data_IF_563032376005
#
_entry.id   IF_563032376005
#
_cell.length_a   1.000
_cell.length_b   1.000
_cell.length_c   1.000
_cell.angle_alpha   90.00
_cell.angle_beta   90.00
_cell.angle_gamma   90.00
#
_symmetry.space_group_name_H-M   'P 1'
#
loop_
_entity.id
_entity.type
_entity.pdbx_description
1 polymer ?
#
# COMPACT_ATOMS: atom_id res chain seq x y z
N UNK A 1 21.56 -4.43 7.04
CA UNK A 1 20.45 -3.56 6.08
C UNK A 1 19.85 -4.71 4.83
N UNK A 2 20.54 -4.64 3.72
CA UNK A 2 20.31 -5.27 2.08
C UNK A 2 19.83 -6.65 2.76
N UNK A 3 20.43 -7.36 3.67
CA UNK A 3 19.83 -9.20 3.75
C UNK A 3 18.30 -9.41 4.20
N UNK A 4 17.98 -8.19 4.92
CA UNK A 4 16.22 -8.09 5.47
C UNK A 4 15.10 -7.77 4.06
N UNK A 5 15.45 -7.07 3.26
CA UNK A 5 14.57 -6.79 2.14
C UNK A 5 13.97 -7.34 1.60
N UNK A 6 14.18 -8.57 1.67
CA UNK A 6 13.61 -9.48 0.65
C UNK A 6 13.30 -10.59 0.64
N UNK A 7 12.98 -11.18 2.15
CA UNK A 7 12.85 -12.67 2.46
C UNK A 7 11.53 -13.11 2.56
N UNK A 8 11.22 -14.40 1.96
CA UNK A 8 10.16 -15.07 1.43
C UNK A 8 10.01 -15.81 0.23
N UNK A 9 8.70 -16.33 0.08
CA UNK A 9 8.53 -16.65 -1.56
C UNK A 9 8.70 -15.92 -2.50
N UNK A 10 8.31 -14.78 -2.22
CA UNK A 10 8.47 -13.57 -3.67
C UNK A 10 10.48 -13.85 -3.79
N UNK A 11 11.32 -13.55 -3.14
CA UNK A 11 12.73 -13.72 -3.28
C UNK A 11 13.10 -15.12 -3.71
N UNK A 12 12.21 -16.43 -3.84
CA UNK A 12 12.20 -17.79 -4.18
C UNK A 12 12.06 -17.68 -5.66
N UNK A 13 10.72 -17.25 -5.96
CA UNK A 13 10.86 -16.94 -6.76
C UNK A 13 11.74 -16.17 -8.17
N UNK A 14 12.01 -15.36 -7.84
CA UNK A 14 13.28 -13.89 -8.27
C UNK A 14 14.60 -14.75 -8.47
N UNK A 15 14.72 -15.27 -7.36
CA UNK A 15 16.00 -15.78 -7.51
C UNK A 15 15.76 -17.74 -7.40
N UNK A 16 15.56 -18.48 -8.33
CA UNK A 16 15.09 -19.67 -7.62
C UNK A 16 16.77 -20.89 -7.06
N UNK A 17 17.99 -19.97 -7.20
CA UNK A 17 18.70 -20.60 -7.15
C UNK A 17 19.21 -20.39 -5.90
N UNK A 18 19.51 -21.08 -4.75
CA UNK A 18 19.78 -21.08 -3.14
C UNK A 18 21.15 -20.23 -3.14
N UNK A 19 22.31 -20.39 -3.96
CA UNK A 19 23.25 -20.17 -3.66
C UNK A 19 23.63 -18.61 -4.46
N UNK A 20 22.73 -18.46 -5.34
CA UNK A 20 22.90 -16.84 -5.68
C UNK A 20 22.02 -15.65 -4.81
N UNK A 21 20.99 -16.44 -4.30
CA UNK A 21 19.73 -15.91 -3.67
C UNK A 21 20.43 -14.43 -2.87
N UNK A 22 21.36 -14.76 -1.95
CA UNK A 22 21.66 -13.82 -1.23
C UNK A 22 22.60 -12.61 -1.29
N UNK A 23 23.33 -12.98 -2.67
CA UNK A 23 24.34 -12.08 -3.44
C UNK A 23 23.84 -10.95 -4.02
N UNK A 24 22.72 -11.90 -5.08
CA UNK A 24 21.33 -10.87 -5.87
C UNK A 24 20.40 -10.34 -4.94
N UNK A 25 19.92 -10.60 -4.26
CA UNK A 25 19.11 -10.34 -3.22
C UNK A 25 19.86 -8.84 -2.57
N UNK A 26 21.33 -8.56 -2.44
CA UNK A 26 21.46 -7.68 -1.55
C UNK A 26 21.82 -6.51 -2.87
N UNK A 27 22.34 -7.07 -4.15
CA UNK A 27 22.33 -6.07 -4.63
C UNK A 27 20.81 -5.43 -5.12
N UNK A 28 20.19 -6.04 -5.22
CA UNK A 28 18.63 -5.76 -5.31
C UNK A 28 18.81 -4.76 -4.45
N UNK A 29 18.37 -4.61 -3.35
CA UNK A 29 18.36 -4.11 -2.25
C UNK A 29 19.20 -2.66 -2.32
N UNK A 30 20.35 -2.95 -2.44
CA UNK A 30 21.25 -1.74 -2.69
C UNK A 30 20.82 -0.69 -3.82
N UNK A 31 19.94 -1.20 -5.13
CA UNK A 31 19.58 -0.65 -6.55
C UNK A 31 18.36 0.21 -5.70
N UNK A 32 17.47 -0.53 -5.35
CA UNK A 32 15.99 -0.12 -4.38
C UNK A 32 16.25 1.17 -3.33
N UNK A 33 17.26 1.40 -2.66
CA UNK A 33 18.16 2.05 -1.80
C UNK A 33 18.10 3.43 -2.71
N UNK A 34 19.35 3.51 -3.47
CA UNK A 34 19.51 3.70 -4.34
C UNK A 34 18.38 5.16 -5.43
N UNK A 35 17.22 3.81 -5.72
CA UNK A 35 16.10 4.80 -6.27
C UNK A 35 15.32 5.22 -5.22
N UNK A 36 15.06 4.83 -3.70
CA UNK A 36 14.55 5.00 -2.49
C UNK A 36 14.90 7.21 -2.07
N UNK A 37 16.66 6.94 -2.41
CA UNK A 37 17.26 8.01 -2.14
C UNK A 37 17.01 9.34 -2.93
N UNK A 38 16.75 8.41 -4.73
CA UNK A 38 16.87 9.72 -5.49
C UNK A 38 15.63 10.33 -5.93
N UNK A 39 14.67 9.28 -5.72
CA UNK A 39 12.77 9.54 -5.92
C UNK A 39 11.81 9.84 -5.27
N UNK A 40 12.39 8.93 -3.96
CA UNK A 40 11.38 8.83 -2.53
C UNK A 40 12.12 9.66 -1.42
N UNK A 41 11.33 8.95 -0.62
CA UNK A 41 11.56 8.97 1.05
C UNK A 41 12.56 7.75 1.43
N UNK A 42 13.53 8.26 2.53
CA UNK A 42 13.50 6.50 2.75
C UNK A 42 13.76 6.76 4.38
N UNK A 43 13.28 6.17 5.61
CA UNK A 43 12.66 6.12 6.83
C UNK A 43 13.84 5.01 7.31
N UNK A 44 14.51 5.54 8.41
CA UNK A 44 15.47 4.61 9.01
C UNK A 44 15.47 5.11 10.36
N UNK A 45 15.72 3.54 11.02
CA UNK A 45 16.35 3.99 12.88
C UNK A 45 17.64 4.29 12.59
N UNK A 46 17.99 4.99 14.15
CA UNK A 46 19.46 5.27 14.32
C UNK A 46 20.41 4.76 13.91
N UNK A 47 20.26 3.34 14.81
CA UNK A 47 20.95 2.15 14.32
C UNK A 47 21.20 1.20 13.50
N UNK A 48 20.35 1.80 12.36
CA UNK A 48 20.00 1.33 10.27
C UNK A 48 19.90 -0.18 10.78
N UNK A 49 18.73 -0.82 11.88
CA UNK A 49 18.37 -1.77 11.94
C UNK A 49 17.06 -1.89 11.05
N UNK A 50 16.22 -0.91 10.55
CA UNK A 50 15.20 -1.04 9.76
C UNK A 50 14.88 0.11 8.70
N UNK A 51 14.65 -0.02 7.41
CA UNK A 51 13.77 1.02 6.75
C UNK A 51 12.75 0.49 5.61
N UNK A 52 12.18 1.97 5.86
CA UNK A 52 11.17 1.90 4.65
C UNK A 52 11.46 2.94 3.84
N UNK A 53 11.06 2.48 2.58
CA UNK A 53 10.82 3.22 1.38
C UNK A 53 9.41 3.78 0.69
N UNK A 54 9.87 4.88 0.62
CA UNK A 54 8.44 5.42 -0.03
C UNK A 54 8.45 6.26 -1.24
N UNK A 55 7.85 5.97 -1.94
CA UNK A 55 7.46 7.15 -3.31
C UNK A 55 6.21 7.89 -3.29
N UNK A 56 6.21 9.13 -3.62
CA UNK A 56 5.02 9.83 -3.50
C UNK A 56 4.64 9.63 -5.75
N UNK A 57 3.11 8.70 -5.93
CA UNK A 57 2.41 8.73 -6.97
C UNK A 57 1.63 9.54 -7.60
N UNK A 58 1.13 10.96 -7.30
CA UNK A 58 1.57 12.60 -7.34
C UNK A 58 2.69 12.70 -8.94
N UNK A 59 3.76 12.05 -8.15
CA UNK A 59 4.93 12.27 -9.16
C UNK A 59 6.15 10.97 -9.49
N UNK A 60 5.28 10.26 -9.82
CA UNK A 60 5.93 8.76 -10.11
C UNK A 60 7.21 8.63 -10.72
N UNK A 61 8.00 7.88 -9.51
CA UNK A 61 9.60 7.68 -10.36
C UNK A 61 9.67 7.61 -11.86
N UNK A 62 10.73 7.56 -12.27
CA UNK A 62 11.17 7.20 -13.78
C UNK A 62 10.74 5.17 -13.93
N UNK A 63 10.47 5.01 -14.64
CA UNK A 63 9.89 3.50 -14.57
C UNK A 63 11.45 2.74 -14.98
N UNK A 64 11.84 1.49 -13.79
CA UNK A 64 12.45 0.40 -13.85
C UNK A 64 12.54 -0.51 -14.96
N UNK A 65 13.28 -0.33 -15.97
CA UNK A 65 13.35 -1.55 -16.99
C UNK A 65 14.50 -2.19 -16.99
N UNK A 66 14.42 -3.53 -17.98
CA UNK A 66 15.07 -4.78 -17.54
C UNK A 66 16.60 -4.12 -18.09
N UNK A 67 17.04 -2.69 -18.95
CA UNK A 67 18.47 -2.32 -19.57
C UNK A 67 18.87 -1.85 -17.95
N UNK A 68 18.05 -1.33 -16.86
CA UNK A 68 18.64 -0.93 -15.94
C UNK A 68 19.05 -1.88 -15.11
N UNK A 69 18.49 -2.98 -14.56
CA UNK A 69 18.58 -3.79 -13.82
C UNK A 69 19.67 -5.32 -14.65
N UNK A 70 19.55 -5.21 -15.86
CA UNK A 70 20.71 -6.63 -16.42
C UNK A 70 21.80 -6.32 -15.82
N UNK A 71 23.11 -4.81 -15.80
CA UNK A 71 24.02 -4.68 -14.91
C UNK A 71 24.23 -5.32 -13.68
N UNK A 72 22.85 -5.07 -12.91
CA UNK A 72 23.02 -5.29 -11.19
C UNK A 72 22.62 -6.92 -10.75
N UNK A 73 21.37 -7.64 -11.86
CA UNK A 73 21.37 -8.62 -11.50
C UNK A 73 21.49 -9.68 -12.35
N UNK A 74 21.95 -9.30 -14.09
CA UNK A 74 22.59 -10.52 -14.87
C UNK A 74 21.29 -11.97 -15.18
N UNK A 75 21.68 -12.94 -15.13
CA UNK A 75 21.03 -13.62 -15.66
C UNK A 75 19.09 -13.65 -15.01
N UNK A 76 18.84 -13.16 -13.65
CA UNK A 76 18.36 -12.83 -12.82
C UNK A 76 16.93 -11.82 -13.53
N UNK A 77 17.56 -11.15 -14.08
CA UNK A 77 16.69 -9.75 -14.26
C UNK A 77 15.84 -10.23 -14.73
N UNK A 78 15.05 -10.95 -15.68
CA UNK A 78 13.87 -10.72 -16.91
C UNK A 78 12.58 -11.41 -15.33
N UNK A 79 12.82 -11.54 -13.99
CA UNK A 79 11.97 -12.18 -12.87
C UNK A 79 11.83 -10.93 -12.26
N UNK A 80 12.82 -10.09 -12.12
CA UNK A 80 12.56 -8.64 -11.63
C UNK A 80 11.62 -7.56 -12.61
N UNK A 81 12.11 -7.41 -14.05
CA UNK A 81 11.92 -6.87 -14.67
C UNK A 81 10.18 -6.69 -14.73
N UNK A 82 9.66 -7.87 -14.51
CA UNK A 82 8.50 -8.73 -14.86
C UNK A 82 7.51 -8.68 -13.97
N UNK A 83 8.12 -8.16 -12.31
CA UNK A 83 7.74 -7.58 -11.07
C UNK A 83 7.49 -6.22 -11.23
N UNK A 84 8.30 -5.50 -11.55
CA UNK A 84 8.32 -4.03 -11.98
C UNK A 84 6.67 -4.10 -12.65
N UNK A 85 7.09 -4.45 -14.25
CA UNK A 85 5.98 -4.09 -15.04
C UNK A 85 4.38 -4.29 -14.66
N UNK A 86 4.34 -5.58 -13.71
CA UNK A 86 3.07 -6.11 -13.18
C UNK A 86 2.65 -4.92 -12.14
N UNK A 87 3.76 -4.52 -11.19
CA UNK A 87 3.40 -3.57 -10.08
C UNK A 87 2.94 -2.68 -10.48
N UNK A 88 3.88 -1.86 -12.08
CA UNK A 88 3.24 -0.94 -12.76
C UNK A 88 1.96 -0.65 -13.50
N UNK A 89 1.64 -1.43 -14.03
CA UNK A 89 0.49 -1.72 -14.51
C UNK A 89 -0.63 -1.51 -13.62
N UNK A 90 -0.59 -2.20 -12.18
CA UNK A 90 -1.87 -2.45 -11.48
C UNK A 90 -2.12 -1.00 -10.26
N UNK A 91 -0.88 -0.15 -10.34
CA UNK A 91 -1.19 1.27 -9.46
C UNK A 91 -2.67 1.66 -9.56
N UNK A 92 -2.75 2.09 -8.40
CA UNK A 92 -4.06 2.76 -8.50
C UNK A 92 -3.74 4.66 -8.80
N UNK A 93 -4.75 4.88 -9.78
CA UNK A 93 -4.35 6.38 -10.20
C UNK A 93 -4.71 7.29 -9.30
N UNK A 94 -5.14 7.20 -8.51
CA UNK A 94 -5.39 8.32 -7.39
C UNK A 94 -4.33 8.68 -6.30
N UNK A 95 -4.03 10.05 -6.25
CA UNK A 95 -2.52 10.23 -5.37
C UNK A 95 -2.43 9.27 -4.09
N UNK A 96 -1.23 9.14 -3.96
CA UNK A 96 -0.78 8.40 -2.34
C UNK A 96 0.70 8.15 -2.70
N UNK A 97 0.99 7.93 -1.85
CA UNK A 97 2.29 7.57 -1.10
C UNK A 97 2.27 5.61 -1.15
N UNK A 98 3.38 5.21 -2.24
CA UNK A 98 3.64 3.78 -2.51
C UNK A 98 4.91 3.17 -1.51
N UNK A 99 4.83 2.72 -0.63
CA UNK A 99 5.62 1.75 0.47
C UNK A 99 6.46 0.58 -0.78
N UNK A 100 7.44 1.04 -1.37
CA UNK A 100 7.85 -0.01 -2.10
C UNK A 100 8.74 -1.00 -1.86
N UNK A 101 9.16 -0.74 -0.38
CA UNK A 101 10.18 -1.54 -0.04
C UNK A 101 9.87 -1.16 2.04
N UNK A 102 9.54 -1.98 3.05
CA UNK A 102 10.01 -2.50 4.02
C UNK A 102 10.75 -3.51 4.94
N UNK A 103 12.02 -3.28 5.28
CA UNK A 103 12.49 -4.10 5.90
C UNK A 103 13.39 -4.13 7.76
N UNK A 104 12.88 -4.95 8.26
CA UNK A 104 13.82 -4.97 9.86
C UNK A 104 14.45 -5.89 9.87
N UNK A 105 15.48 -5.93 10.46
CA UNK A 105 16.52 -6.59 10.89
C UNK A 105 15.74 -7.84 11.80
N UNK A 106 16.30 -8.87 11.63
CA UNK A 106 15.84 -9.64 12.49
C UNK A 106 16.28 -9.68 14.47
N UNK A 107 15.51 -9.71 14.90
CA UNK A 107 15.47 -9.20 16.43
C UNK A 107 14.48 -8.87 17.52
N UNK A 108 15.22 -9.22 18.51
CA UNK A 108 14.12 -8.67 19.81
C UNK A 108 13.28 -7.41 19.20
N UNK A 109 11.75 -7.47 19.04
CA UNK A 109 11.19 -6.52 18.65
C UNK A 109 10.83 -5.74 17.06
N UNK A 110 11.13 -6.83 16.47
CA UNK A 110 11.14 -6.44 15.09
C UNK A 110 9.73 -6.14 14.23
N UNK A 111 8.55 -6.22 15.14
CA UNK A 111 7.10 -5.52 14.97
C UNK A 111 7.25 -4.78 15.17
N UNK A 112 7.60 -4.23 16.50
CA UNK A 112 7.55 -2.85 17.27
C UNK A 112 8.33 -1.27 16.20
N UNK A 113 9.52 -1.90 15.79
CA UNK A 113 10.28 -1.00 15.00
C UNK A 113 9.61 -1.23 13.85
N UNK A 114 9.11 -2.25 12.91
CA UNK A 114 8.34 -1.95 11.85
C UNK A 114 7.46 -1.08 11.87
N UNK A 115 6.51 -1.27 12.93
CA UNK A 115 5.34 -0.46 13.07
C UNK A 115 5.74 0.84 13.34
N UNK A 116 6.68 1.38 14.37
CA UNK A 116 7.15 2.84 14.51
C UNK A 116 7.24 3.35 13.61
N UNK A 117 8.19 3.03 12.07
CA UNK A 117 8.58 3.13 10.95
C UNK A 117 7.33 4.12 9.92
N UNK A 118 7.01 2.82 10.23
CA UNK A 118 4.93 3.04 9.47
C UNK A 118 4.33 4.26 10.02
N UNK A 119 4.30 4.31 11.40
CA UNK A 119 3.47 5.08 11.97
C UNK A 119 4.10 6.65 11.77
N UNK A 120 5.71 6.61 11.90
CA UNK A 120 6.10 7.84 11.45
C UNK A 120 5.66 8.71 10.07
N UNK A 121 5.65 7.96 9.14
CA UNK A 121 5.18 8.44 7.58
C UNK A 121 3.53 8.60 7.67
N UNK A 122 3.07 7.79 8.18
CA UNK A 122 1.64 7.42 8.14
C UNK A 122 0.85 8.95 9.10
N UNK A 123 1.29 9.50 10.02
CA UNK A 123 1.32 10.72 10.38
C UNK A 123 1.27 11.51 9.40
N UNK A 124 2.26 11.67 8.90
CA UNK A 124 2.42 13.14 7.48
C UNK A 124 1.90 12.90 6.40
N UNK A 125 0.83 11.16 6.25
CA UNK A 125 0.12 10.96 5.23
C UNK A 125 -1.18 11.13 5.89
N UNK A 126 -1.23 11.19 6.72
CA UNK A 126 -2.91 11.54 7.80
C UNK A 126 -3.12 13.19 7.94
N UNK A 127 -2.37 13.84 8.11
CA UNK A 127 -1.85 15.59 7.93
C UNK A 127 -2.32 15.90 6.40
N UNK A 128 -1.70 14.98 5.58
CA UNK A 128 -2.19 15.62 3.55
C UNK A 128 -3.35 14.92 2.87
N UNK A 129 -4.12 14.40 4.01
CA UNK A 129 -4.91 13.46 3.63
C UNK A 129 -5.01 12.84 2.20
N UNK A 130 -3.84 11.94 2.65
CA UNK A 130 -3.41 11.37 1.68
C UNK A 130 -3.37 9.61 1.70
N UNK A 131 -3.54 8.58 1.12
CA UNK A 131 -4.01 7.02 1.49
C UNK A 131 -2.25 6.66 1.00
N UNK A 132 -2.23 5.55 1.33
CA UNK A 132 -0.80 4.74 1.29
C UNK A 132 -1.30 3.69 0.74
N UNK A 133 -0.16 2.63 -0.21
CA UNK A 133 -0.44 1.76 -0.78
C UNK A 133 1.00 1.04 -0.40
N UNK A 134 0.88 -0.31 -1.04
CA UNK A 134 2.08 -1.28 -0.71
C UNK A 134 1.62 -2.65 -1.21
N UNK A 135 2.47 -3.65 -1.98
CA UNK A 135 2.43 -4.40 -2.55
C UNK A 135 2.73 -5.90 -1.25
N UNK A 136 2.24 -6.55 -1.16
CA UNK A 136 2.74 -7.88 -0.19
C UNK A 136 2.93 -8.86 -1.00
N UNK A 137 3.94 -10.00 -0.44
CA UNK A 137 3.98 -11.24 -0.67
C UNK A 137 3.55 -12.29 0.24
N UNK A 138 2.33 -12.63 0.72
CA UNK A 138 1.86 -13.36 1.85
C UNK A 138 0.94 -14.28 1.68
N UNK A 139 0.78 -15.76 1.97
CA UNK A 139 -1.05 -15.96 2.18
C UNK A 139 -1.77 -15.36 3.53
N UNK A 140 -1.32 -14.60 4.23
CA UNK A 140 -2.66 -14.14 5.33
C UNK A 140 -2.19 -12.77 5.23
N UNK A 141 -3.13 -11.96 4.24
CA UNK A 141 -2.68 -10.30 4.10
C UNK A 141 -3.19 -9.66 5.02
N UNK A 142 -4.40 -10.08 6.39
CA UNK A 142 -5.29 -9.95 7.04
C UNK A 142 -4.74 -9.94 8.41
N UNK A 143 -3.46 -10.50 8.75
CA UNK A 143 -2.72 -11.24 10.09
C UNK A 143 -1.57 -10.26 9.89
N UNK A 144 -0.69 -10.08 8.91
CA UNK A 144 0.66 -8.95 8.67
C UNK A 144 0.36 -7.30 9.71
N UNK A 145 1.82 -7.12 9.96
CA UNK A 145 2.29 -5.84 10.02
C UNK A 145 1.37 -4.85 9.71
N UNK A 146 1.36 -5.05 8.23
CA UNK A 146 0.53 -3.82 7.38
C UNK A 146 -0.86 -4.00 7.85
N UNK A 147 -1.50 -5.21 8.01
CA UNK A 147 -2.90 -4.98 8.18
C UNK A 147 -3.01 -4.71 9.78
N UNK A 148 -2.43 -4.74 10.37
CA UNK A 148 -1.91 -3.80 12.33
C UNK A 148 -1.84 -2.48 12.01
N UNK A 149 -1.64 -2.31 10.83
CA UNK A 149 -1.11 -0.67 10.76
C UNK A 149 -1.96 0.24 9.72
N UNK A 150 -3.66 -0.86 9.66
CA UNK A 150 -4.93 -0.40 8.94
C UNK A 150 -4.83 -0.50 7.45
N UNK A 151 -3.94 -1.46 6.74
CA UNK A 151 -4.20 -2.12 5.64
C UNK A 151 -4.90 -2.69 5.13
N UNK A 152 -5.82 -2.54 3.82
CA UNK A 152 -6.89 -3.65 3.92
C UNK A 152 -5.91 -4.16 2.23
N UNK A 153 -6.53 -5.62 2.16
CA UNK A 153 -6.32 -6.42 1.14
C UNK A 153 -7.41 -5.60 -0.31
N UNK A 154 -6.52 -5.57 -1.66
CA UNK A 154 -7.20 -5.61 -2.64
C UNK A 154 -6.90 -6.62 -3.60
N UNK A 155 -7.38 -6.58 -4.44
CA UNK A 155 -7.29 -7.87 -5.62
C UNK A 155 -6.43 -7.88 -5.67
N UNK A 156 -5.33 -9.60 -5.85
CA UNK A 156 -4.38 -9.60 -5.72
C UNK A 156 -3.71 -9.40 -7.23
N UNK A 157 -2.53 -9.52 -7.28
CA UNK A 157 -1.38 -9.68 -8.13
C UNK A 157 -1.28 -11.31 -8.51
N UNK A 158 -1.68 -11.85 -9.85
CA UNK A 158 -0.94 -13.22 -9.83
C UNK A 158 0.11 -13.33 -10.60
N UNK A 159 1.12 -13.58 -10.01
CA UNK A 159 2.63 -13.49 -10.84
C UNK A 159 2.85 -15.11 -11.71
N UNK A 160 3.02 -14.55 -13.04
CA UNK A 160 3.21 -15.90 -14.06
C UNK A 160 4.15 -16.87 -13.34
N UNK A 161 4.47 -18.18 -13.90
CA UNK A 161 5.22 -18.97 -13.98
C UNK A 161 5.20 -19.54 -12.39
N UNK A 162 4.09 -20.06 -11.81
CA UNK A 162 4.02 -20.36 -10.70
C UNK A 162 4.91 -19.19 -9.38
N UNK A 163 4.79 -18.23 -9.84
CA UNK A 163 5.10 -17.27 -8.99
C UNK A 163 3.96 -16.64 -7.63
N UNK A 164 4.37 -16.43 -6.81
CA UNK A 164 3.38 -16.10 -5.15
C UNK A 164 2.37 -14.94 -5.94
N UNK A 165 1.04 -14.90 -4.93
CA UNK A 165 0.27 -14.35 -4.78
C UNK A 165 0.89 -12.74 -4.31
N UNK A 166 1.16 -12.03 -4.76
CA UNK A 166 1.10 -10.26 -4.21
C UNK A 166 0.04 -9.36 -3.91
N UNK A 167 -0.11 -9.64 -3.05
CA UNK A 167 -0.87 -9.00 -2.56
C UNK A 167 -1.15 -7.22 -2.41
N UNK A 168 -2.42 -6.61 -2.94
CA UNK A 168 -2.63 -5.12 -3.08
C UNK A 168 -2.64 -4.82 -1.73
N UNK A 169 -1.95 -3.51 -1.13
CA UNK A 169 -2.36 -3.00 -0.34
C UNK A 169 -2.74 -1.73 0.49
N UNK A 170 -3.51 -1.31 0.77
CA UNK A 170 -4.29 0.07 0.83
C UNK A 170 -4.82 0.49 2.02
N UNK A 171 -4.14 1.46 2.50
CA UNK A 171 -4.30 2.45 3.92
C UNK A 171 -5.07 3.40 3.57
N UNK A 172 -6.42 3.68 3.31
CA UNK A 172 -7.20 5.20 3.66
C UNK A 172 -6.50 6.22 4.52
N UNK A 173 -6.36 7.46 4.23
CA UNK A 173 -5.91 8.69 5.69
C UNK A 173 -6.69 8.03 6.72
N UNK A 174 -6.62 8.39 7.97
CA UNK A 174 -7.24 8.93 9.14
C UNK A 174 -7.63 10.64 9.35
N UNK A 175 -8.75 10.41 9.45
CA UNK A 175 -9.26 12.25 9.82
C UNK A 175 -8.71 12.29 11.20
N UNK A 176 -8.64 13.07 11.48
CA UNK A 176 -8.02 13.82 12.46
C UNK A 176 -9.33 13.83 13.77
N UNK A 177 -10.43 13.89 13.39
CA UNK A 177 -11.46 13.91 13.85
C UNK A 177 -11.87 12.48 14.86
N UNK A 178 -11.48 11.58 13.96
CA UNK A 178 -11.78 10.20 14.38
C UNK A 178 -10.31 9.89 15.14
N UNK A 179 -9.18 10.18 15.54
CA UNK A 179 -8.23 9.86 16.56
C UNK A 179 -8.76 10.47 17.57
N UNK A 180 -9.06 11.13 18.09
CA UNK A 180 -9.80 11.57 19.45
C UNK A 180 -10.95 10.85 20.11
N UNK A 181 -11.68 10.73 18.96
CA UNK A 181 -12.64 9.28 19.78
C UNK A 181 -12.60 7.96 20.01
N UNK A 182 -11.34 7.70 20.24
CA UNK A 182 -10.97 5.93 20.40
C UNK A 182 -10.78 6.41 21.90
N UNK A 183 -10.66 7.36 22.45
CA UNK A 183 -9.87 7.17 23.89
C UNK A 183 -11.04 7.86 24.70
N UNK A 184 -11.55 7.90 24.92
CA UNK A 184 -13.20 8.01 26.10
C UNK A 184 -15.10 7.37 25.31
N UNK A 185 -15.20 6.35 26.14
CA UNK A 185 -16.69 6.38 26.23
C UNK A 185 -17.76 5.77 25.34
N UNK A 186 -18.04 5.06 25.82
CA UNK A 186 -20.05 4.58 25.39
C UNK A 186 -20.58 5.28 24.85
N UNK A 187 -22.08 5.53 24.25
CA UNK A 187 -22.27 5.99 23.02
C UNK A 187 -23.21 7.13 23.15
N UNK A 188 -22.98 8.03 21.93
CA UNK A 188 -24.15 8.88 22.15
C UNK A 188 -25.10 9.06 20.76
N UNK A 189 -26.36 9.14 20.81
CA UNK A 189 -27.63 8.70 20.18
C UNK A 189 -27.63 10.15 19.52
N UNK A 190 -27.60 9.87 18.03
CA UNK A 190 -28.81 10.82 17.36
C UNK A 190 -29.52 11.76 17.83
N UNK A 191 -29.71 12.70 16.70
CA UNK A 191 -31.06 13.70 16.25
C UNK A 191 -31.10 13.90 15.21
N UNK A 192 -32.43 13.25 14.64
CA UNK A 192 -32.82 14.29 13.58
C UNK A 192 -34.27 14.76 13.67
N UNK A 193 -34.77 15.33 13.99
CA UNK A 193 -36.05 15.57 13.78
C UNK A 193 -36.37 16.80 13.09
N UNK A 194 -36.85 17.77 12.36
CA UNK A 194 -38.57 17.47 11.88
C UNK A 194 -39.20 17.46 10.53
N UNK A 195 -40.29 17.28 10.09
CA UNK A 195 -41.27 17.82 8.97
C UNK A 195 -40.96 19.17 8.67
N UNK A 196 -41.58 18.93 7.28
CA UNK A 196 -42.68 20.53 6.60
C UNK A 196 -43.40 19.55 5.62
N UNK A 197 -44.69 19.82 6.28
CA UNK A 197 -46.03 19.60 5.00
C UNK A 197 -46.53 21.03 5.69
N UNK A 198 -47.06 22.42 4.92
CA UNK A 198 -48.00 21.94 3.75
C UNK A 198 -48.22 22.86 2.73
N UNK A 199 -49.10 22.67 1.35
CA UNK A 199 -50.71 22.98 1.36
C UNK A 199 -51.08 22.80 0.27
N UNK A 200 -52.24 22.80 0.29
CA UNK A 200 -53.38 22.35 -1.11
C UNK A 200 -53.36 23.24 -2.13
N UNK A 201 -53.55 22.05 -3.07
CA UNK A 201 -54.32 22.49 -4.57
C UNK A 201 -55.59 21.71 -4.50
N UNK A 202 -56.39 22.22 -4.12
CA UNK A 202 -57.65 21.37 -5.26
C UNK A 202 -58.09 21.77 -6.59
N UNK A 203 -58.12 20.19 -7.34
CA UNK A 203 -58.30 20.41 -8.79
C UNK A 203 -59.60 19.35 -8.60
N UNK A 204 -60.77 20.46 -8.94
CA UNK A 204 -62.09 20.32 -9.51
C UNK A 204 -61.73 20.97 -10.90
N UNK A 205 -62.81 20.46 -11.91
CA UNK A 205 -63.28 19.21 -12.35
C UNK A 205 -62.92 18.89 -13.63
N UNK A 206 -63.52 17.95 -14.32
CA UNK A 206 -64.73 17.47 -15.31
C UNK A 206 -64.70 16.61 -16.15
N UNK A 207 -65.82 15.89 -16.15
CA UNK A 207 -66.33 14.65 -16.93
C UNK A 207 -66.96 15.61 -18.24
N UNK A 208 -67.03 13.89 -18.95
CA UNK A 208 -66.86 14.57 -20.57
C UNK A 208 -67.64 14.23 -21.66
N UNK A 209 -67.75 14.30 -22.83
CA UNK A 209 -68.32 14.29 -23.79
C UNK A 209 -67.91 12.74 -24.38
N UNK A 210 -69.34 11.59 -24.66
CA UNK A 210 -70.21 11.71 -25.63
C UNK A 210 -68.78 10.08 -26.42
N UNK A 211 -69.91 8.95 -26.51
CA UNK A 211 -69.95 8.15 -27.49
C UNK A 211 -69.13 8.07 -28.79
N UNK A 212 -69.13 6.98 -29.33
CA UNK A 212 -69.76 6.15 -30.49
C UNK A 212 -69.09 4.95 -30.37
#
# INVERSE_FOLDING_TARGET
MAGALMTGRLSVWLVPDRADRPSIMRRYAEFVVAQGLAHGTVDTTDDHTAVAIWHPRSTPPPAVRQRDLEPILGPHTARFALLHAYADTVHPFTAHHYLAHLAVAPGQHQAGVGRALLASHHRLLDATQLPAYAEVSTSRPRDGLLAACGYQPRSPILLQQGGPVVWRMWRPPTHPDQAETAGTGLPQRVRVHRTATPFRGRLLRAAPPGSR
#
